data_IF_817213692256
#
_entry.id   IF_817213692256
#
_cell.length_a   1.000
_cell.length_b   1.000
_cell.length_c   1.000
_cell.angle_alpha   90.00
_cell.angle_beta   90.00
_cell.angle_gamma   90.00
#
_symmetry.space_group_name_H-M   'P 1'
#
loop_
_entity.id
_entity.type
_entity.pdbx_description
1 polymer ?
#
# COMPACT_ATOMS: atom_id res chain seq x y z
N UNK A 1 12.73 -1.77 12.29
CA UNK A 1 14.00 -1.92 11.78
C UNK A 1 13.65 -1.21 10.73
N UNK A 2 12.10 -1.32 10.23
CA UNK A 2 11.51 0.21 8.88
C UNK A 2 11.34 1.27 10.01
N UNK A 3 10.57 1.19 11.09
CA UNK A 3 10.11 2.18 11.59
C UNK A 3 11.40 2.71 12.42
N UNK A 4 12.17 2.04 12.84
CA UNK A 4 13.68 2.46 13.24
C UNK A 4 14.06 3.23 12.37
N UNK A 5 14.60 2.96 10.97
CA UNK A 5 15.24 4.07 10.06
C UNK A 5 14.58 4.89 9.72
N UNK A 6 13.16 4.90 9.54
CA UNK A 6 12.52 6.24 9.23
C UNK A 6 12.58 7.48 10.10
N UNK A 7 12.92 6.32 11.17
CA UNK A 7 13.18 7.78 12.30
C UNK A 7 14.24 8.02 12.47
N UNK A 8 15.52 7.64 11.95
CA UNK A 8 17.14 7.92 12.34
C UNK A 8 17.59 7.05 13.65
N UNK A 9 16.87 6.41 14.22
CA UNK A 9 17.57 5.55 15.19
C UNK A 9 18.13 4.37 14.86
N UNK A 10 18.43 4.03 13.77
CA UNK A 10 18.94 2.75 13.08
C UNK A 10 19.33 3.22 12.16
N UNK A 11 20.77 3.10 11.29
CA UNK A 11 21.71 3.58 9.96
C UNK A 11 20.80 2.98 8.70
N UNK A 12 20.42 3.54 7.39
CA UNK A 12 19.77 2.83 5.88
C UNK A 12 21.36 2.00 6.05
N UNK A 13 21.01 0.39 5.80
CA UNK A 13 22.45 -0.47 5.04
C UNK A 13 21.54 -0.84 3.46
N UNK A 14 22.61 -0.86 3.15
CA UNK A 14 22.01 -1.55 1.17
C UNK A 14 23.42 -2.58 0.87
N UNK A 15 23.05 -3.70 0.72
CA UNK A 15 24.03 -4.76 0.62
C UNK A 15 24.75 -4.71 -0.98
N UNK A 16 24.19 -3.26 -1.36
CA UNK A 16 24.97 -3.01 -2.66
C UNK A 16 24.38 -1.84 -3.50
N UNK A 17 25.10 -0.48 -3.81
CA UNK A 17 25.16 0.40 -4.03
C UNK A 17 23.85 0.92 -5.05
N UNK A 18 23.96 0.25 -6.02
CA UNK A 18 22.96 -0.13 -6.91
C UNK A 18 21.70 -0.43 -6.37
N UNK A 19 21.48 -1.08 -4.89
CA UNK A 19 19.99 -1.07 -4.49
C UNK A 19 19.68 0.05 -3.68
N UNK A 20 20.35 1.13 -3.67
CA UNK A 20 19.99 2.75 -2.97
C UNK A 20 19.38 3.38 -3.53
N UNK A 21 19.39 3.20 -4.89
CA UNK A 21 18.13 4.41 -6.05
C UNK A 21 17.06 3.48 -5.98
N UNK A 22 17.02 1.95 -5.78
CA UNK A 22 15.58 1.45 -5.65
C UNK A 22 14.85 1.47 -4.22
N UNK A 23 15.72 1.07 -3.23
CA UNK A 23 14.75 1.18 -1.69
C UNK A 23 15.28 2.12 -0.94
N UNK A 24 15.77 3.62 -1.22
CA UNK A 24 16.09 4.57 -0.54
C UNK A 24 14.29 4.64 0.04
N UNK A 25 13.52 4.66 -0.78
CA UNK A 25 11.72 5.06 -0.20
C UNK A 25 11.58 4.02 0.90
N UNK A 26 12.11 3.46 0.85
CA UNK A 26 11.68 2.69 2.13
C UNK A 26 12.96 1.90 2.80
N UNK A 27 13.99 2.89 3.21
CA UNK A 27 14.90 2.51 4.06
C UNK A 27 15.64 0.89 4.08
N UNK A 28 16.10 0.96 2.78
CA UNK A 28 16.74 0.03 2.47
C UNK A 28 15.78 -1.88 2.50
N UNK A 29 14.74 -1.67 2.98
CA UNK A 29 13.88 -3.00 2.76
C UNK A 29 12.97 -3.07 1.68
N UNK A 30 13.12 -4.36 1.42
CA UNK A 30 12.17 -4.66 -0.07
C UNK A 30 10.72 -4.66 0.60
N UNK A 31 10.27 -3.61 0.26
CA UNK A 31 8.74 -3.67 0.35
C UNK A 31 7.17 -4.07 -0.58
N UNK A 32 7.81 -3.37 -1.73
CA UNK A 32 6.98 -3.39 -3.11
C UNK A 32 7.59 -4.27 -4.25
N UNK A 33 6.45 -5.11 -4.52
CA UNK A 33 6.85 -6.30 -5.63
C UNK A 33 7.48 -5.44 -6.51
N UNK A 34 7.61 -3.97 -7.55
CA UNK A 34 7.80 -3.40 -8.31
C UNK A 34 9.77 -3.00 -7.58
N UNK A 35 10.04 -3.18 -6.69
CA UNK A 35 11.01 -2.78 -6.11
C UNK A 35 11.87 -4.24 -6.48
N UNK A 36 11.32 -5.61 -6.20
CA UNK A 36 11.95 -6.86 -6.70
C UNK A 36 12.07 -6.92 -8.18
N UNK A 37 11.61 -5.92 -9.22
CA UNK A 37 11.40 -6.04 -10.48
C UNK A 37 12.68 -5.70 -11.33
N UNK A 38 12.84 -3.95 -9.80
CA UNK A 38 13.79 -2.66 -10.72
C UNK A 38 15.20 -3.69 -10.25
N UNK A 39 15.29 -4.32 -8.99
CA UNK A 39 16.39 -5.11 -8.26
C UNK A 39 16.85 -6.57 -9.58
N UNK A 40 15.86 -7.27 -10.11
CA UNK A 40 16.39 -8.07 -10.74
C UNK A 40 17.16 -7.08 -12.27
N UNK A 41 16.16 -6.70 -13.07
CA UNK A 41 16.68 -5.43 -14.25
C UNK A 41 18.31 -5.00 -14.02
N UNK A 42 18.52 -4.18 -12.59
CA UNK A 42 19.46 -3.81 -12.43
C UNK A 42 20.96 -3.96 -12.50
N UNK A 43 20.37 -5.37 -11.29
CA UNK A 43 21.27 -5.72 -10.53
C UNK A 43 21.90 -7.34 -11.51
N UNK A 44 20.98 -8.12 -11.98
CA UNK A 44 20.91 -9.01 -13.16
C UNK A 44 20.61 -9.03 -14.60
N UNK A 45 20.29 -8.31 -14.78
CA UNK A 45 20.35 -7.70 -16.29
C UNK A 45 18.99 -8.36 -17.12
N UNK A 46 18.14 -8.51 -16.05
CA UNK A 46 16.88 -9.15 -16.25
C UNK A 46 15.88 -7.89 -17.13
N UNK A 47 15.08 -8.73 -17.94
CA UNK A 47 14.02 -8.26 -19.03
C UNK A 47 13.05 -7.91 -18.11
N UNK A 48 12.35 -6.75 -18.51
CA UNK A 48 10.54 -6.86 -17.56
C UNK A 48 10.43 -8.10 -17.36
N UNK A 49 10.10 -9.03 -18.55
CA UNK A 49 9.54 -10.60 -18.28
C UNK A 49 10.29 -11.54 -17.99
N UNK A 50 11.16 -11.64 -17.92
CA UNK A 50 12.09 -12.37 -16.85
C UNK A 50 11.80 -11.74 -15.12
N UNK A 51 11.89 -10.46 -14.86
CA UNK A 51 11.49 -9.75 -13.59
C UNK A 51 10.35 -10.08 -13.86
N UNK A 52 9.51 -10.08 -14.26
CA UNK A 52 7.88 -10.88 -13.89
C UNK A 52 7.74 -12.62 -13.35
N UNK A 53 8.77 -13.13 -14.31
CA UNK A 53 8.63 -14.96 -13.85
C UNK A 53 9.03 -14.73 -12.48
N UNK A 54 10.54 -13.79 -12.13
CA UNK A 54 10.45 -14.26 -11.15
C UNK A 54 9.98 -13.77 -9.73
N UNK A 55 9.15 -13.02 -9.77
CA UNK A 55 8.14 -12.60 -9.28
C UNK A 55 7.35 -13.29 -9.00
N UNK A 56 6.85 -13.99 -9.86
CA UNK A 56 5.33 -15.16 -10.21
C UNK A 56 5.96 -16.42 -9.58
N UNK A 57 7.66 -16.37 -9.75
CA UNK A 57 7.92 -18.23 -9.05
C UNK A 57 7.98 -17.64 -7.64
N UNK A 58 8.34 -16.93 -7.29
CA UNK A 58 8.36 -16.55 -5.69
C UNK A 58 6.97 -16.65 -5.10
N UNK A 59 5.93 -15.73 -5.99
CA UNK A 59 4.88 -16.03 -5.25
C UNK A 59 4.02 -17.19 -5.43
N UNK A 60 4.25 -18.01 -6.13
CA UNK A 60 3.85 -19.30 -6.59
C UNK A 60 4.42 -20.95 -5.81
N UNK A 61 5.61 -19.93 -4.70
CA UNK A 61 6.80 -21.03 -4.16
C UNK A 61 6.94 -22.83 -4.99
N UNK A 62 7.29 -22.27 -6.12
CA UNK A 62 7.84 -23.26 -6.59
C UNK A 62 8.82 -23.48 -6.73
N UNK A 63 9.32 -24.46 -6.35
CA UNK A 63 10.79 -24.76 -5.76
C UNK A 63 11.94 -24.86 -6.96
N UNK A 64 11.19 -25.50 -7.98
CA UNK A 64 12.52 -26.11 -9.02
C UNK A 64 12.32 -24.57 -9.92
N UNK A 65 11.23 -23.95 -10.26
CA UNK A 65 11.59 -22.75 -10.65
C UNK A 65 12.14 -21.54 -10.24
N UNK A 66 11.98 -21.72 -9.02
CA UNK A 66 12.69 -20.46 -8.25
C UNK A 66 14.30 -21.01 -8.05
N UNK A 67 14.42 -21.87 -8.00
CA UNK A 67 16.06 -22.05 -8.13
C UNK A 67 16.77 -22.43 -9.67
N UNK A 68 16.15 -22.63 -10.56
CA UNK A 68 16.65 -22.20 -11.83
C UNK A 68 16.54 -20.30 -12.47
N UNK A 69 15.30 -19.23 -11.27
CA UNK A 69 15.64 -17.98 -10.89
C UNK A 69 17.12 -17.80 -10.38
N UNK A 70 16.97 -18.50 -9.19
CA UNK A 70 18.12 -17.95 -8.50
C UNK A 70 19.51 -18.29 -9.05
N UNK A 71 19.69 -19.47 -10.07
CA UNK A 71 20.78 -19.46 -10.98
C UNK A 71 21.10 -18.37 -12.07
N UNK A 72 19.77 -18.16 -12.67
CA UNK A 72 20.28 -17.01 -13.88
C UNK A 72 20.51 -15.74 -12.81
N UNK A 73 19.62 -15.10 -11.91
CA UNK A 73 19.81 -13.83 -11.18
C UNK A 73 21.72 -13.83 -10.41
N UNK A 74 22.30 -14.90 -10.36
CA UNK A 74 23.43 -14.94 -9.74
C UNK A 74 24.25 -14.87 -10.97
N UNK A 75 24.48 -15.21 -11.97
CA UNK A 75 24.91 -15.28 -12.93
C UNK A 75 25.20 -13.70 -13.61
N UNK A 76 23.78 -13.25 -13.80
CA UNK A 76 23.00 -12.34 -14.62
C UNK A 76 23.77 -11.18 -13.42
N UNK A 77 23.97 -11.11 -12.54
CA UNK A 77 24.61 -10.60 -11.55
C UNK A 77 26.23 -10.41 -11.87
N UNK A 78 27.09 -11.25 -11.77
CA UNK A 78 28.17 -11.68 -12.07
C UNK A 78 28.63 -10.80 -13.44
N UNK A 79 27.80 -11.11 -14.80
CA UNK A 79 27.91 -10.83 -15.72
C UNK A 79 27.66 -8.99 -16.23
N UNK A 80 26.76 -8.61 -15.81
CA UNK A 80 26.34 -7.10 -16.01
C UNK A 80 26.46 -6.05 -14.90
N UNK A 81 27.56 -6.85 -13.96
CA UNK A 81 27.39 -5.88 -12.80
C UNK A 81 29.12 -6.31 -12.23
N UNK A 82 29.55 -7.32 -12.53
CA UNK A 82 30.88 -8.04 -11.57
C UNK A 82 30.63 -7.92 -10.33
N UNK A 83 29.02 -8.45 -9.78
CA UNK A 83 28.95 -8.93 -8.38
C UNK A 83 29.22 -9.94 -8.04
N UNK A 84 29.87 -10.41 -7.19
CA UNK A 84 30.41 -11.51 -6.52
C UNK A 84 29.34 -12.45 -6.43
N UNK A 85 29.27 -13.94 -6.50
CA UNK A 85 28.29 -15.04 -6.40
C UNK A 85 27.65 -15.00 -4.94
N UNK A 86 28.49 -14.44 -4.28
CA UNK A 86 28.26 -14.97 -2.72
C UNK A 86 27.01 -13.83 -2.58
N UNK A 87 27.32 -12.74 -3.11
CA UNK A 87 27.06 -11.65 -2.43
C UNK A 87 25.40 -11.62 -3.40
N UNK A 88 25.38 -12.06 -4.65
CA UNK A 88 24.12 -11.62 -5.18
C UNK A 88 23.29 -13.32 -5.20
N UNK A 89 23.97 -13.95 -4.44
CA UNK A 89 23.21 -14.92 -3.27
C UNK A 89 22.60 -14.77 -2.61
N UNK A 90 23.35 -13.67 -1.71
CA UNK A 90 22.89 -12.80 -0.30
C UNK A 90 21.38 -12.26 -0.69
N UNK A 91 21.41 -11.33 -1.81
CA UNK A 91 20.46 -10.14 -2.20
C UNK A 91 19.48 -11.55 -2.66
N UNK A 92 19.58 -12.43 -2.98
CA UNK A 92 18.25 -13.37 -3.80
C UNK A 92 17.75 -13.56 -2.47
N UNK A 93 18.65 -14.06 -1.91
CA UNK A 93 17.71 -15.04 -0.39
C UNK A 93 17.04 -14.09 0.32
N UNK A 94 17.29 -12.73 0.42
CA UNK A 94 16.73 -11.69 0.88
C UNK A 94 15.73 -11.33 0.58
N UNK A 95 15.56 -11.39 -1.29
CA UNK A 95 14.85 -11.08 -2.33
C UNK A 95 13.17 -11.67 -2.07
N UNK A 96 14.03 -13.33 -2.02
CA UNK A 96 13.24 -14.25 -1.63
C UNK A 96 12.25 -14.44 -0.31
N UNK A 97 13.03 -13.95 0.54
CA UNK A 97 12.30 -13.96 1.91
C UNK A 97 11.36 -12.81 1.85
N UNK A 98 11.50 -11.74 1.08
CA UNK A 98 10.98 -10.50 1.18
C UNK A 98 9.51 -10.47 0.19
N UNK A 99 9.60 -11.20 -0.88
CA UNK A 99 8.90 -10.95 -2.21
C UNK A 99 7.61 -12.31 -1.75
N UNK A 100 7.90 -12.80 -0.80
CA UNK A 100 6.42 -13.76 -0.45
C UNK A 100 5.47 -12.62 0.51
N UNK A 101 5.27 -11.46 1.06
CA UNK A 101 4.59 -10.58 1.42
C UNK A 101 5.05 -9.39 0.56
N UNK A 102 5.64 -9.01 -0.92
CA UNK A 102 6.09 -7.96 -1.33
C UNK A 102 4.25 -7.38 -2.00
N UNK A 103 3.75 -6.49 -1.66
CA UNK A 103 2.70 -5.65 -1.76
C UNK A 103 2.61 -4.96 -3.23
N UNK A 104 1.80 -4.91 -3.93
CA UNK A 104 1.84 -3.39 -4.88
C UNK A 104 1.83 -2.25 -4.74
N UNK A 105 2.57 -1.79 -5.25
CA UNK A 105 2.74 -0.25 -5.26
C UNK A 105 2.08 0.44 -5.54
N UNK A 106 1.57 0.29 -6.81
CA UNK A 106 0.28 0.85 -7.73
C UNK A 106 -1.07 0.80 -6.88
N UNK A 107 -1.11 -0.48 -6.61
CA UNK A 107 -2.73 -0.40 -5.38
C UNK A 107 -2.69 0.37 -3.83
N UNK A 108 -1.59 0.49 -3.51
CA UNK A 108 -1.26 1.41 -2.27
C UNK A 108 -1.39 2.96 -3.15
N UNK A 109 -0.84 3.41 -4.13
CA UNK A 109 -1.02 4.56 -4.16
C UNK A 109 -2.28 5.09 -4.79
N UNK A 110 -3.32 4.34 -5.27
CA UNK A 110 -4.51 4.18 -5.45
C UNK A 110 -5.05 4.52 -4.66
N UNK A 111 -4.91 3.74 -3.53
CA UNK A 111 -5.74 3.92 -1.96
C UNK A 111 -5.42 4.62 -1.31
N UNK A 112 -3.80 4.90 -1.42
CA UNK A 112 -3.38 6.43 -0.63
C UNK A 112 -4.19 7.37 -1.34
N UNK A 113 -4.43 7.63 -2.77
CA UNK A 113 -4.81 8.89 -2.88
C UNK A 113 -6.82 8.99 -2.41
N UNK A 114 -7.28 7.70 -2.71
CA UNK A 114 -8.54 7.90 -2.31
C UNK A 114 -8.84 8.61 -0.52
N UNK A 115 -7.73 7.61 0.19
CA UNK A 115 -7.65 8.08 1.72
C UNK A 115 -7.58 9.23 2.07
N UNK A 116 -6.59 10.18 1.13
CA UNK A 116 -6.19 11.64 1.41
C UNK A 116 -7.45 12.26 0.68
N UNK A 117 -8.08 11.90 -0.26
CA UNK A 117 -9.72 12.83 -0.70
C UNK A 117 -11.27 12.78 0.14
N UNK A 118 -10.72 11.32 1.08
CA UNK A 118 -12.23 11.31 1.92
C UNK A 118 -11.39 11.79 3.36
N UNK A 119 -10.44 11.60 3.10
CA UNK A 119 -9.57 12.52 5.12
C UNK A 119 -9.93 13.89 4.68
N UNK A 120 -9.83 14.79 3.84
CA UNK A 120 -9.42 15.95 3.16
C UNK A 120 -10.94 16.39 3.13
N UNK A 121 -12.02 16.03 2.39
CA UNK A 121 -13.56 15.83 2.48
C UNK A 121 -13.85 16.04 4.23
N UNK A 122 -13.75 14.65 4.70
CA UNK A 122 -14.05 14.92 5.89
C UNK A 122 -13.79 15.67 6.69
N UNK A 123 -12.60 16.48 6.69
CA UNK A 123 -12.07 17.38 7.62
C UNK A 123 -12.36 18.85 7.01
N UNK A 124 -12.75 19.28 5.52
CA UNK A 124 -13.09 20.59 5.01
C UNK A 124 -14.80 20.09 4.84
N UNK A 125 -15.46 19.62 4.68
CA UNK A 125 -16.95 18.50 4.28
C UNK A 125 -17.67 18.02 5.38
N UNK A 126 -17.65 18.52 6.54
CA UNK A 126 -18.06 16.83 7.38
C UNK A 126 -19.51 17.08 7.27
N UNK A 127 -20.02 17.98 7.28
CA UNK A 127 -21.67 17.53 6.98
C UNK A 127 -22.02 16.67 5.84
N UNK A 128 -21.69 16.84 4.67
CA UNK A 128 -21.64 16.07 3.26
C UNK A 128 -20.87 14.73 3.60
N UNK A 129 -20.03 15.04 3.76
CA UNK A 129 -19.40 13.93 3.91
C UNK A 129 -19.96 12.93 4.75
N UNK A 130 -20.47 12.88 6.28
CA UNK A 130 -21.31 12.24 6.40
C UNK A 130 -22.57 11.41 6.58
N UNK A 131 -23.04 12.49 5.47
CA UNK A 131 -24.11 12.48 5.20
C UNK A 131 -24.20 11.56 3.93
N UNK A 132 -23.20 11.65 3.27
CA UNK A 132 -22.73 10.59 2.11
C UNK A 132 -22.65 8.96 2.91
N UNK A 133 -21.43 9.13 3.87
CA UNK A 133 -21.22 8.08 3.80
C UNK A 133 -22.74 7.26 5.34
N UNK A 134 -23.65 7.76 5.47
CA UNK A 134 -24.20 7.34 6.50
C UNK A 134 -25.50 6.65 5.45
N UNK A 135 -25.72 7.55 4.34
CA UNK A 135 -26.66 6.90 2.76
C UNK A 135 -25.80 5.83 2.69
N UNK A 136 -24.90 5.64 2.13
CA UNK A 136 -24.01 4.28 2.02
C UNK A 136 -24.19 3.56 2.27
N UNK A 137 -24.34 3.39 3.77
CA UNK A 137 -24.68 2.04 4.76
C UNK A 137 -26.01 2.43 5.18
N UNK A 138 -26.80 2.59 4.92
CA UNK A 138 -28.65 2.86 5.43
C UNK A 138 -28.73 1.28 5.36
N UNK A 139 -28.50 0.44 4.97
CA UNK A 139 -29.06 -0.89 5.06
C UNK A 139 -28.48 -2.14 5.68
N UNK A 140 -27.16 -1.14 6.58
CA UNK A 140 -26.59 -1.76 7.60
C UNK A 140 -26.70 -1.20 9.54
N UNK A 141 -27.94 -1.66 9.79
CA UNK A 141 -27.93 -0.71 11.07
C UNK A 141 -26.73 -0.80 12.20
N UNK A 142 -25.76 -1.58 12.10
CA UNK A 142 -24.58 -2.02 13.07
C UNK A 142 -23.93 -0.92 12.74
N UNK A 143 -23.73 -0.93 11.28
CA UNK A 143 -22.74 0.47 10.82
C UNK A 143 -23.22 1.54 11.12
N UNK A 144 -24.13 1.68 10.81
CA UNK A 144 -25.14 3.19 10.77
C UNK A 144 -24.59 3.08 12.37
N UNK A 145 -25.11 2.72 13.63
CA UNK A 145 -24.81 3.07 14.36
C UNK A 145 -23.64 3.75 14.68
N UNK A 146 -22.65 3.15 14.44
CA UNK A 146 -21.58 3.31 14.45
C UNK A 146 -21.12 4.66 14.20
N UNK A 147 -21.49 4.78 12.74
CA UNK A 147 -20.99 6.31 11.95
C UNK A 147 -22.11 7.27 12.69
N UNK A 148 -23.45 6.92 13.50
CA UNK A 148 -23.92 8.54 13.92
C UNK A 148 -23.41 8.69 15.37
N UNK A 149 -22.30 7.47 16.06
CA UNK A 149 -21.78 7.82 17.11
C UNK A 149 -20.41 8.66 16.84
N UNK A 150 -19.84 8.97 15.73
CA UNK A 150 -18.88 9.36 15.43
C UNK A 150 -18.93 10.61 14.66
N UNK A 151 -20.59 10.93 13.99
CA UNK A 151 -20.99 11.78 13.96
C UNK A 151 -20.63 12.96 15.10
N UNK A 152 -21.66 12.44 16.01
CA UNK A 152 -21.71 12.94 17.36
C UNK A 152 -20.56 13.72 17.52
N UNK A 153 -19.35 12.69 17.88
CA UNK A 153 -18.21 13.35 18.32
C UNK A 153 -17.51 14.28 17.39
N UNK A 154 -17.95 14.37 16.26
CA UNK A 154 -17.39 15.82 15.62
C UNK A 154 -17.94 17.07 15.60
N UNK A 155 -19.35 16.78 16.80
CA UNK A 155 -20.47 17.79 17.01
C UNK A 155 -21.17 18.09 15.47
N UNK A 156 -21.76 17.29 15.25
CA UNK A 156 -22.68 17.39 14.15
C UNK A 156 -23.84 16.95 14.57
N UNK A 157 -24.82 17.42 14.46
CA UNK A 157 -26.28 16.65 15.31
C UNK A 157 -26.98 15.95 14.11
N UNK A 158 -27.14 14.56 14.07
CA UNK A 158 -28.18 13.92 13.67
C UNK A 158 -29.46 13.82 13.89
N UNK A 159 -30.21 14.87 13.19
CA UNK A 159 -31.78 15.26 13.41
C UNK A 159 -32.94 14.16 13.04
N UNK A 160 -33.97 13.61 13.16
CA UNK A 160 -34.71 12.67 13.55
C UNK A 160 -35.68 12.61 11.93
N UNK A 161 -36.13 12.04 11.17
CA UNK A 161 -37.15 12.11 10.47
C UNK A 161 -37.71 13.20 10.25
N UNK A 162 -38.32 14.23 9.16
CA UNK A 162 -39.76 15.24 9.23
C UNK A 162 -39.60 15.10 8.09
N UNK A 163 -41.00 15.02 7.81
CA UNK A 163 -41.82 15.25 6.94
C UNK A 163 -41.72 16.09 5.71
N UNK A 164 -41.69 17.15 6.25
CA UNK A 164 -41.04 18.26 6.01
C UNK A 164 -39.95 18.56 5.19
N UNK A 165 -38.65 17.53 5.43
CA UNK A 165 -37.11 18.40 5.24
C UNK A 165 -36.59 17.53 4.84
N UNK A 166 -37.16 15.99 4.80
CA UNK A 166 -36.36 14.42 4.57
C UNK A 166 -36.54 14.25 3.08
N UNK A 167 -35.42 13.91 2.51
CA UNK A 167 -35.70 13.21 1.21
C UNK A 167 -34.56 11.80 2.04
N UNK A 168 -35.15 11.14 0.49
CA UNK A 168 -34.82 9.26 0.54
C UNK A 168 -33.14 8.80 1.29
N UNK A 169 -32.68 10.30 1.66
CA UNK A 169 -31.14 9.68 2.00
C UNK A 169 -30.73 11.03 3.33
N UNK A 170 -30.02 10.75 4.05
CA UNK A 170 -29.05 11.99 4.60
C UNK A 170 -28.76 13.03 3.87
N UNK A 171 -29.17 14.13 4.13
CA UNK A 171 -28.53 15.36 3.63
C UNK A 171 -28.04 16.12 4.90
N UNK A 172 -26.75 16.87 4.40
CA UNK A 172 -26.50 18.32 5.46
C UNK A 172 -27.10 19.32 5.15
N UNK A 173 -28.05 19.97 6.35
CA UNK A 173 -28.54 20.91 6.63
C UNK A 173 -28.11 21.88 7.45
N UNK A 174 -27.39 23.10 6.71
CA UNK A 174 -26.36 24.02 7.66
C UNK A 174 -25.16 23.25 7.87
N UNK A 175 -24.46 24.38 8.36
CA UNK A 175 -23.05 23.69 8.91
C UNK A 175 -23.12 22.84 10.11
N UNK A 176 -24.05 22.38 10.64
CA UNK A 176 -24.11 21.33 12.02
C UNK A 176 -24.49 20.38 12.00
N UNK A 177 -25.54 20.40 10.96
CA UNK A 177 -26.51 18.92 11.24
C UNK A 177 -26.99 18.49 9.76
N UNK A 178 -27.30 17.18 10.28
CA UNK A 178 -27.94 16.36 9.39
C UNK A 178 -28.99 15.90 9.56
N UNK A 179 -30.39 15.54 8.65
CA UNK A 179 -31.43 14.87 8.57
C UNK A 179 -31.30 13.59 7.77
N UNK A 180 -32.13 12.78 8.34
CA UNK A 180 -32.70 11.22 7.67
C UNK A 180 -34.28 11.16 7.11
N UNK A 181 -34.61 10.63 6.56
CA UNK A 181 -35.55 10.23 6.41
C UNK A 181 -36.60 9.08 7.38
#
# INVERSE_FOLDING_TARGET
TFAQRKHGNEDVKYDHLILESILKETYGIIVYQEQILQAAQMLAGFTLAQGDNLRRAIGKKKAAALAAQREAFIRGCEETNGIQKKLAAKIFDNIEEFAQYGFNKSHSAAYAMIAYQTAWLKAHYKGEFMASLLSSEMNNTDKLSNIISDTKEMNLDVLPPCINESIGRFNAVGDLSLIHI
#
